data_IF_321386893304
#
_entry.id   IF_321386893304
#
_cell.length_a   1.000
_cell.length_b   1.000
_cell.length_c   1.000
_cell.angle_alpha   90.00
_cell.angle_beta   90.00
_cell.angle_gamma   90.00
#
_symmetry.space_group_name_H-M   'P 1'
#
loop_
_entity.id
_entity.type
_entity.pdbx_description
1 polymer ?
#
# COMPACT_ATOMS: atom_id res chain seq x y z
N UNK A 1 -0.21 -54.41 -29.02
CA UNK A 1 -0.52 -54.92 -30.23
C UNK A 1 -0.45 -54.19 -31.31
N UNK A 2 0.56 -54.14 -32.51
CA UNK A 2 0.65 -53.83 -33.41
C UNK A 2 -0.66 -54.41 -34.10
N UNK A 3 -0.41 -54.66 -35.80
CA UNK A 3 -1.18 -53.64 -36.56
C UNK A 3 -2.07 -53.82 -37.84
N UNK A 4 -1.92 -53.38 -38.69
CA UNK A 4 -1.35 -53.74 -39.90
C UNK A 4 -1.11 -52.82 -41.07
N UNK A 5 -0.30 -51.87 -41.69
CA UNK A 5 0.95 -52.60 -42.90
C UNK A 5 0.25 -52.76 -44.35
N UNK A 6 0.71 -52.40 -45.23
CA UNK A 6 1.12 -52.95 -46.46
C UNK A 6 1.07 -51.74 -47.68
N UNK A 7 2.79 -51.31 -47.97
CA UNK A 7 3.53 -51.74 -49.00
C UNK A 7 3.58 -51.62 -49.98
N UNK A 8 4.45 -50.98 -50.78
CA UNK A 8 5.58 -51.38 -51.54
C UNK A 8 6.18 -50.10 -52.17
N UNK A 9 7.83 -50.23 -51.78
CA UNK A 9 9.03 -50.14 -52.70
C UNK A 9 9.11 -50.04 -53.41
N UNK A 10 10.55 -49.65 -54.07
CA UNK A 10 12.02 -50.45 -54.25
C UNK A 10 12.91 -48.88 -54.58
N UNK A 11 13.91 -49.14 -53.68
CA UNK A 11 15.45 -49.21 -54.01
C UNK A 11 15.96 -48.45 -55.25
N UNK A 12 17.11 -47.70 -55.19
CA UNK A 12 18.81 -48.10 -54.29
C UNK A 12 19.23 -46.72 -54.85
N UNK A 13 20.34 -45.73 -53.91
CA UNK A 13 21.50 -46.09 -54.04
C UNK A 13 22.80 -46.04 -55.27
N UNK A 14 23.65 -45.14 -54.77
CA UNK A 14 24.95 -45.07 -54.97
C UNK A 14 25.36 -43.97 -56.41
N UNK A 15 25.99 -43.09 -55.71
CA UNK A 15 27.94 -42.47 -56.01
C UNK A 15 27.83 -42.61 -57.76
N UNK A 16 28.85 -41.30 -58.05
CA UNK A 16 30.13 -41.52 -58.82
C UNK A 16 30.23 -40.99 -59.81
N UNK A 17 30.44 -39.41 -60.45
CA UNK A 17 31.18 -39.00 -61.19
C UNK A 17 31.30 -39.10 -63.08
N UNK A 18 31.42 -38.14 -62.91
CA UNK A 18 32.24 -37.33 -64.04
C UNK A 18 32.10 -37.24 -65.68
N UNK A 19 32.58 -36.03 -66.57
CA UNK A 19 33.15 -36.07 -67.55
C UNK A 19 32.06 -36.34 -68.70
N UNK A 20 32.38 -34.99 -69.62
CA UNK A 20 32.61 -35.11 -71.07
C UNK A 20 32.22 -35.33 -71.76
N UNK A 21 31.78 -35.12 -73.25
CA UNK A 21 31.69 -35.36 -74.42
C UNK A 21 30.89 -36.21 -75.01
N UNK A 22 30.61 -35.83 -76.00
CA UNK A 22 30.65 -36.14 -77.25
C UNK A 22 30.44 -37.70 -78.03
N UNK A 23 29.03 -38.07 -78.49
CA UNK A 23 28.59 -38.28 -80.10
C UNK A 23 27.49 -38.23 -80.37
N UNK A 24 27.51 -36.67 -80.90
CA UNK A 24 27.44 -36.44 -81.84
C UNK A 24 28.02 -37.26 -83.45
N UNK A 25 27.40 -38.41 -83.68
CA UNK A 25 27.57 -38.62 -85.04
C UNK A 25 26.64 -38.33 -85.97
N UNK A 26 26.62 -37.06 -86.42
CA UNK A 26 26.89 -37.62 -87.80
C UNK A 26 25.26 -37.99 -88.93
N UNK A 27 24.36 -36.96 -89.61
CA UNK A 27 24.25 -36.01 -90.26
C UNK A 27 23.52 -36.83 -91.41
N UNK A 28 22.36 -36.24 -91.96
CA UNK A 28 21.88 -35.92 -93.01
C UNK A 28 21.00 -34.50 -92.65
N UNK A 29 21.65 -33.83 -92.17
CA UNK A 29 22.22 -32.14 -93.24
C UNK A 29 21.50 -32.03 -93.60
N UNK A 30 20.71 -30.25 -94.03
CA UNK A 30 21.89 -29.25 -93.82
C UNK A 30 21.36 -28.28 -92.89
N UNK A 31 22.25 -28.43 -91.64
CA UNK A 31 22.07 -27.03 -90.92
C UNK A 31 22.06 -25.50 -91.20
N UNK A 32 21.18 -24.51 -91.32
CA UNK A 32 21.91 -23.21 -91.52
C UNK A 32 20.13 -22.18 -91.30
N UNK A 33 18.77 -22.64 -91.88
CA UNK A 33 17.95 -22.09 -91.96
C UNK A 33 16.98 -21.71 -91.13
N UNK A 34 17.06 -21.88 -90.18
CA UNK A 34 16.04 -21.78 -89.05
C UNK A 34 16.72 -21.22 -87.42
N UNK A 35 17.81 -20.38 -87.77
CA UNK A 35 18.16 -20.55 -86.67
C UNK A 35 18.03 -18.35 -86.45
N UNK A 36 17.51 -18.39 -87.14
CA UNK A 36 17.25 -16.46 -87.07
C UNK A 36 15.70 -16.08 -86.82
N UNK A 37 15.15 -16.91 -86.39
CA UNK A 37 13.64 -16.54 -85.39
C UNK A 37 13.72 -16.85 -84.53
N UNK A 38 13.98 -17.98 -83.85
CA UNK A 38 13.91 -18.38 -82.43
C UNK A 38 15.01 -17.40 -81.16
N UNK A 39 15.55 -16.43 -81.72
CA UNK A 39 16.74 -15.67 -80.71
C UNK A 39 16.30 -14.66 -79.99
N UNK A 40 15.30 -14.05 -81.01
CA UNK A 40 14.77 -13.20 -80.44
C UNK A 40 13.56 -12.85 -79.33
N UNK A 41 13.09 -14.32 -79.55
CA UNK A 41 11.61 -14.49 -78.50
C UNK A 41 12.18 -14.64 -77.70
N UNK A 42 13.10 -15.95 -77.20
CA UNK A 42 13.36 -16.40 -75.94
C UNK A 42 14.34 -15.55 -75.15
N UNK A 43 15.39 -14.14 -75.50
CA UNK A 43 15.69 -13.37 -74.75
C UNK A 43 14.44 -11.98 -74.41
N UNK A 44 13.20 -11.90 -74.91
CA UNK A 44 12.00 -11.02 -74.15
C UNK A 44 11.36 -11.93 -73.17
N UNK A 45 10.89 -13.24 -73.07
CA UNK A 45 10.27 -14.07 -72.50
C UNK A 45 11.17 -14.15 -70.82
N UNK A 46 12.50 -14.26 -70.95
CA UNK A 46 13.55 -14.37 -70.05
C UNK A 46 14.03 -13.52 -69.45
N UNK A 47 13.57 -11.92 -70.00
CA UNK A 47 13.96 -10.96 -69.40
C UNK A 47 12.67 -10.48 -68.45
N UNK A 48 11.64 -10.27 -68.79
CA UNK A 48 10.37 -10.55 -68.05
C UNK A 48 10.00 -11.71 -67.04
N UNK A 49 10.78 -12.65 -67.17
CA UNK A 49 10.17 -13.95 -65.97
C UNK A 49 11.60 -13.32 -64.87
N UNK A 50 12.56 -12.77 -65.20
CA UNK A 50 13.67 -12.37 -64.40
C UNK A 50 12.97 -11.60 -63.10
N UNK A 51 13.09 -10.49 -63.93
CA UNK A 51 12.36 -9.14 -63.50
C UNK A 51 11.21 -9.37 -62.92
N UNK A 52 10.34 -10.05 -63.09
CA UNK A 52 9.26 -10.44 -62.07
C UNK A 52 9.55 -11.28 -60.94
N UNK A 53 10.69 -12.19 -60.65
CA UNK A 53 10.76 -12.64 -59.74
C UNK A 53 11.53 -11.78 -58.85
N UNK A 54 12.58 -11.10 -59.17
CA UNK A 54 13.48 -10.10 -58.29
C UNK A 54 12.35 -8.80 -57.69
N UNK A 55 11.28 -8.76 -58.54
CA UNK A 55 10.18 -7.47 -57.73
C UNK A 55 9.33 -8.29 -56.93
N UNK A 56 9.00 -9.75 -57.18
CA UNK A 56 8.29 -10.85 -55.98
C UNK A 56 9.57 -10.61 -54.83
N UNK A 57 10.31 -11.16 -54.90
CA UNK A 57 11.36 -11.47 -53.87
C UNK A 57 11.50 -10.39 -52.74
N UNK A 58 11.67 -9.16 -53.86
CA UNK A 58 11.81 -7.46 -52.83
C UNK A 58 10.86 -7.61 -51.97
N UNK A 59 9.40 -7.54 -52.39
CA UNK A 59 7.81 -7.44 -52.04
C UNK A 59 7.95 -8.55 -50.62
N UNK A 60 8.39 -9.20 -51.20
CA UNK A 60 8.36 -10.88 -50.09
C UNK A 60 9.21 -10.54 -49.04
N UNK A 61 10.37 -9.84 -48.90
CA UNK A 61 11.40 -9.55 -48.10
C UNK A 61 11.10 -8.48 -47.12
N UNK A 62 10.58 -7.15 -48.35
CA UNK A 62 10.01 -6.44 -47.11
C UNK A 62 8.66 -6.48 -46.65
N UNK A 63 7.54 -7.18 -46.69
CA UNK A 63 6.66 -7.80 -46.16
C UNK A 63 6.86 -8.42 -44.60
N UNK A 64 8.10 -9.47 -44.70
CA UNK A 64 8.53 -9.74 -43.77
C UNK A 64 9.25 -9.06 -42.62
N UNK A 65 10.44 -8.10 -42.89
CA UNK A 65 10.78 -6.75 -42.28
C UNK A 65 9.23 -5.96 -41.81
N UNK A 66 8.06 -5.84 -42.57
CA UNK A 66 6.97 -5.18 -41.75
C UNK A 66 6.26 -6.10 -40.66
N UNK A 67 6.23 -7.05 -40.91
CA UNK A 67 5.86 -8.37 -40.43
C UNK A 67 6.75 -8.22 -38.90
N UNK A 68 8.19 -8.35 -39.05
CA UNK A 68 9.00 -8.60 -37.77
C UNK A 68 8.88 -7.31 -37.04
N UNK A 69 8.74 -5.95 -37.74
CA UNK A 69 8.57 -4.77 -36.47
C UNK A 69 7.06 -4.59 -36.20
N UNK A 70 6.47 -5.09 -36.83
CA UNK A 70 4.83 -5.41 -36.02
C UNK A 70 4.65 -6.01 -34.92
N UNK A 71 5.24 -7.55 -35.19
CA UNK A 71 5.72 -8.20 -34.30
C UNK A 71 6.46 -8.08 -32.93
N UNK A 72 7.33 -6.70 -33.67
CA UNK A 72 8.55 -6.54 -32.17
C UNK A 72 7.84 -5.34 -31.51
N UNK A 73 7.15 -4.79 -32.35
CA UNK A 73 6.31 -3.38 -31.62
C UNK A 73 4.97 -3.88 -30.49
N UNK A 74 4.38 -5.18 -31.35
CA UNK A 74 3.29 -5.85 -30.41
C UNK A 74 3.55 -6.28 -28.81
N UNK A 75 5.38 -7.26 -29.26
CA UNK A 75 5.78 -7.81 -28.00
C UNK A 75 5.77 -6.38 -26.58
N UNK A 76 6.50 -5.47 -27.11
CA UNK A 76 6.76 -4.31 -26.64
C UNK A 76 5.63 -3.71 -26.18
N UNK A 77 4.29 -3.71 -26.68
CA UNK A 77 3.12 -3.06 -26.08
C UNK A 77 2.41 -4.51 -25.28
N UNK A 78 2.59 -5.80 -25.90
CA UNK A 78 2.59 -6.93 -24.97
C UNK A 78 3.46 -6.31 -23.34
N UNK A 79 4.80 -6.00 -23.22
CA UNK A 79 5.26 -6.12 -22.32
C UNK A 79 4.93 -4.61 -21.14
N UNK A 80 4.92 -3.72 -22.11
CA UNK A 80 3.97 -2.37 -21.48
C UNK A 80 2.77 -2.56 -20.69
N UNK A 81 2.16 -3.71 -21.93
CA UNK A 81 0.53 -3.42 -20.73
C UNK A 81 0.81 -4.50 -19.68
N UNK A 82 1.76 -5.42 -19.50
CA UNK A 82 2.19 -6.20 -18.19
C UNK A 82 2.58 -5.44 -17.32
N UNK A 83 3.56 -4.47 -17.45
CA UNK A 83 4.20 -3.59 -16.94
C UNK A 83 2.85 -2.61 -16.25
N UNK A 84 2.30 -2.29 -16.75
CA UNK A 84 1.11 -0.95 -16.18
C UNK A 84 0.09 -2.11 -15.67
N UNK A 85 -0.46 -2.84 -16.06
CA UNK A 85 -1.60 -3.92 -14.76
C UNK A 85 -0.37 -4.47 -13.86
N UNK A 86 0.46 -4.51 -13.67
CA UNK A 86 1.35 -4.83 -12.32
C UNK A 86 1.44 -3.61 -11.61
N UNK A 87 1.66 -1.98 -12.02
CA UNK A 87 1.63 -1.05 -11.47
C UNK A 87 0.46 -0.56 -10.57
N UNK A 88 -0.83 -1.05 -11.66
CA UNK A 88 -2.13 -0.71 -11.18
C UNK A 88 -2.45 -1.63 -10.28
N UNK A 89 -2.11 -3.16 -10.02
CA UNK A 89 -2.06 -4.21 -8.98
C UNK A 89 -1.22 -3.72 -8.01
N UNK A 90 -0.34 -3.22 -8.00
CA UNK A 90 0.47 -3.02 -6.43
C UNK A 90 -0.02 -1.27 -6.32
N UNK A 91 -0.34 -0.56 -6.82
CA UNK A 91 -1.33 0.64 -6.50
C UNK A 91 -2.50 -0.09 -6.27
N UNK A 92 -3.25 -1.12 -6.47
CA UNK A 92 -4.68 -1.22 -5.74
C UNK A 92 -4.46 -2.06 -4.62
N UNK A 93 -3.18 -2.52 -4.34
CA UNK A 93 -2.62 -3.14 -3.24
C UNK A 93 -2.22 -2.05 -2.47
N UNK A 94 -1.50 -1.16 -2.65
CA UNK A 94 -0.81 0.13 -2.07
C UNK A 94 -2.56 0.70 -1.01
N UNK A 95 -3.60 0.84 -2.22
CA UNK A 95 -4.62 1.46 -1.50
C UNK A 95 -5.45 0.56 -0.62
N UNK A 96 -5.35 -0.75 -0.72
CA UNK A 96 -5.27 -1.59 0.27
C UNK A 96 -5.18 -2.08 1.82
N UNK A 97 -4.13 -1.79 1.35
CA UNK A 97 -2.55 -1.63 2.65
C UNK A 97 -3.46 -0.84 3.71
N UNK A 98 -3.83 -1.13 5.33
CA UNK A 98 -3.80 -0.47 6.09
C UNK A 98 -3.36 0.90 6.19
N UNK A 99 -3.66 1.73 6.93
CA UNK A 99 -2.63 3.46 7.13
C UNK A 99 -1.70 3.22 7.74
N UNK A 100 -1.88 1.87 8.98
CA UNK A 100 -0.65 1.34 9.61
C UNK A 100 0.13 0.23 9.36
N UNK A 101 0.06 -0.13 7.90
CA UNK A 101 1.19 -1.27 7.41
C UNK A 101 2.32 -1.25 7.59
N UNK A 102 2.98 -0.12 6.95
CA UNK A 102 4.36 -0.02 6.90
C UNK A 102 5.15 0.61 8.83
N UNK A 103 4.17 1.12 9.27
CA UNK A 103 4.34 0.86 10.87
C UNK A 103 4.28 -0.57 11.56
N UNK A 104 3.72 -1.10 11.33
CA UNK A 104 3.96 -2.37 11.33
C UNK A 104 4.98 -3.27 10.58
N UNK A 105 5.60 -3.12 9.39
CA UNK A 105 6.47 -3.49 9.22
C UNK A 105 7.58 -2.96 9.68
N UNK A 106 7.77 -1.88 10.00
CA UNK A 106 9.36 -1.04 10.63
C UNK A 106 9.03 -2.05 12.02
N UNK A 107 7.81 -1.79 12.67
CA UNK A 107 8.20 -2.34 14.06
C UNK A 107 8.80 -4.02 13.96
N UNK A 108 8.39 -5.04 13.17
CA UNK A 108 8.73 -6.19 13.51
C UNK A 108 10.00 -6.61 12.85
N UNK A 109 10.63 -5.72 11.90
CA UNK A 109 12.14 -5.20 11.49
C UNK A 109 13.21 -4.60 12.54
N UNK A 110 12.50 -4.02 13.49
CA UNK A 110 13.20 -3.54 14.62
C UNK A 110 13.31 -4.70 15.88
N UNK A 111 11.80 -5.40 16.01
CA UNK A 111 11.96 -6.82 16.84
C UNK A 111 12.81 -7.89 16.39
N UNK A 112 13.07 -8.27 14.92
CA UNK A 112 13.78 -8.93 14.82
C UNK A 112 15.23 -8.70 15.03
N UNK A 113 15.67 -7.17 14.86
CA UNK A 113 16.99 -6.94 14.83
C UNK A 113 17.20 -6.90 16.24
N UNK A 114 16.26 -6.20 17.18
CA UNK A 114 16.76 -6.62 18.67
C UNK A 114 16.69 -8.50 19.08
N UNK A 115 16.48 -8.66 18.39
CA UNK A 115 16.55 -10.54 18.54
C UNK A 115 17.88 -10.74 18.08
N UNK A 116 18.16 -10.32 16.70
CA UNK A 116 19.67 -10.71 16.71
C UNK A 116 20.93 -10.08 17.17
N UNK A 117 20.47 -9.12 17.93
CA UNK A 117 21.73 -8.20 18.84
C UNK A 117 21.13 -9.30 20.20
N UNK A 118 20.42 -9.58 20.55
CA UNK A 118 20.13 -10.23 21.53
C UNK A 118 21.27 -11.59 21.39
N UNK A 119 20.49 -12.38 20.33
CA UNK A 119 21.66 -13.21 20.07
C UNK A 119 22.91 -13.22 19.89
N UNK A 120 23.62 -12.08 19.41
CA UNK A 120 24.90 -11.97 19.01
C UNK A 120 25.88 -11.87 20.72
N UNK A 121 24.93 -11.24 21.43
CA UNK A 121 25.49 -10.95 22.54
C UNK A 121 25.51 -12.13 23.48
N UNK A 122 25.77 -13.05 23.47
CA UNK A 122 25.70 -14.48 23.85
C UNK A 122 26.62 -14.62 25.04
N UNK A 123 26.26 -14.22 26.27
CA UNK A 123 27.22 -14.09 27.37
C UNK A 123 27.42 -12.91 28.14
N UNK A 124 27.03 -11.66 27.87
CA UNK A 124 26.41 -10.59 28.91
C UNK A 124 25.05 -9.85 28.91
N UNK A 125 24.62 -9.50 30.01
CA UNK A 125 23.38 -9.18 30.24
C UNK A 125 23.11 -7.80 29.22
N UNK A 126 22.26 -8.27 28.20
CA UNK A 126 21.41 -7.32 27.13
C UNK A 126 21.15 -6.31 27.42
N UNK A 127 20.62 -5.94 28.67
CA UNK A 127 19.90 -5.13 29.54
C UNK A 127 21.16 -3.90 29.57
N UNK A 128 22.45 -4.45 29.77
CA UNK A 128 23.42 -3.61 30.28
C UNK A 128 24.01 -2.86 29.03
N UNK A 129 24.44 -3.91 28.30
CA UNK A 129 25.02 -3.46 27.03
C UNK A 129 24.03 -2.40 26.26
N UNK A 130 22.50 -2.65 26.14
CA UNK A 130 22.08 -1.56 25.50
C UNK A 130 21.85 -0.40 26.46
N UNK A 131 22.12 -0.13 27.78
CA UNK A 131 22.33 1.26 28.41
C UNK A 131 23.40 1.98 28.11
N UNK A 132 24.35 0.64 27.69
CA UNK A 132 25.83 2.01 27.08
C UNK A 132 25.72 2.39 25.64
N UNK A 133 24.95 1.66 24.93
CA UNK A 133 24.66 2.61 23.67
C UNK A 133 23.62 3.47 23.50
N UNK A 134 23.00 4.00 24.43
CA UNK A 134 21.88 4.61 24.72
C UNK A 134 22.99 6.42 24.98
N UNK A 135 22.79 7.15 24.26
CA UNK A 135 23.20 8.34 24.39
C UNK A 135 22.54 9.47 25.62
N UNK A 136 23.54 10.29 26.09
CA UNK A 136 22.70 10.95 27.49
C UNK A 136 21.73 12.49 26.78
N UNK A 137 21.48 12.11 25.96
CA UNK A 137 20.87 12.72 25.46
C UNK A 137 19.28 12.14 25.25
N UNK A 138 19.51 10.91 24.56
CA UNK A 138 18.45 9.80 23.96
C UNK A 138 17.91 10.18 25.46
N UNK A 139 18.56 9.38 26.40
CA UNK A 139 18.26 9.46 27.93
C UNK A 139 17.37 10.28 28.60
N UNK A 140 18.01 11.91 28.31
CA UNK A 140 17.37 12.80 29.14
C UNK A 140 15.99 13.25 28.23
N UNK A 141 15.82 12.74 27.02
CA UNK A 141 14.63 13.04 25.90
C UNK A 141 13.89 12.11 26.45
N UNK A 142 13.91 10.53 26.94
CA UNK A 142 13.17 9.81 27.52
C UNK A 142 12.62 9.81 29.27
N UNK A 143 13.77 10.36 29.59
CA UNK A 143 13.18 11.10 30.90
C UNK A 143 12.01 12.03 31.02
N UNK A 144 12.42 13.31 29.84
CA UNK A 144 11.02 14.08 29.98
C UNK A 144 9.88 13.47 29.66
N UNK A 145 10.14 12.33 28.61
CA UNK A 145 8.97 11.58 28.07
C UNK A 145 8.35 10.79 29.26
N UNK A 146 9.08 10.37 29.91
CA UNK A 146 8.29 9.51 31.24
C UNK A 146 7.70 10.62 32.33
N UNK A 147 8.35 11.70 32.18
CA UNK A 147 8.08 12.80 33.32
C UNK A 147 6.45 13.62 32.96
N UNK A 148 6.33 13.35 31.69
CA UNK A 148 4.88 14.28 31.06
C UNK A 148 3.64 13.07 31.22
N UNK A 149 3.62 12.06 32.43
CA UNK A 149 2.84 11.29 32.73
C UNK A 149 1.46 12.07 33.29
N UNK A 150 0.07 12.08 32.99
CA UNK A 150 -1.46 12.31 33.92
C UNK A 150 -1.99 11.61 33.66
N UNK A 151 -1.70 10.63 34.16
CA UNK A 151 -3.22 9.38 34.60
C UNK A 151 -4.21 9.76 35.11
N UNK A 152 -5.17 9.00 34.79
CA UNK A 152 -6.60 9.21 35.11
C UNK A 152 -6.75 8.60 36.41
N UNK A 153 -7.06 9.23 37.42
CA UNK A 153 -6.86 8.03 39.10
C UNK A 153 -8.41 7.91 39.20
N UNK A 154 -9.29 8.58 38.34
CA UNK A 154 -10.67 7.64 38.59
C UNK A 154 -11.67 9.20 38.85
N UNK A 155 -12.63 9.43 38.79
CA UNK A 155 -13.72 10.18 39.62
C UNK A 155 -13.40 10.18 40.88
N UNK A 156 -13.26 11.47 41.43
CA UNK A 156 -13.54 11.82 42.93
C UNK A 156 -14.71 12.94 43.10
N UNK A 157 -14.28 14.00 43.03
CA UNK A 157 -15.12 15.19 42.52
C UNK A 157 -15.37 16.01 41.24
N UNK A 158 -16.78 16.27 41.10
CA UNK A 158 -16.76 17.47 40.26
C UNK A 158 -15.58 18.51 39.93
N UNK A 159 -15.39 19.31 41.33
CA UNK A 159 -14.51 20.54 41.02
C UNK A 159 -12.95 19.88 40.24
N UNK A 160 -12.96 18.37 41.30
CA UNK A 160 -11.31 18.16 40.25
C UNK A 160 -11.77 17.30 39.10
N UNK A 161 -12.29 17.21 38.18
CA UNK A 161 -12.65 16.83 37.23
C UNK A 161 -12.25 18.23 36.37
N UNK A 162 -13.42 19.25 36.85
CA UNK A 162 -12.75 20.55 36.42
C UNK A 162 -11.45 21.76 36.63
N UNK A 163 -11.15 21.17 37.30
CA UNK A 163 -9.67 21.60 37.30
C UNK A 163 -8.59 20.62 36.58
N UNK A 164 -9.10 19.76 36.43
CA UNK A 164 -8.06 19.12 35.19
C UNK A 164 -8.16 19.23 34.17
N UNK A 165 -9.41 19.72 33.74
CA UNK A 165 -10.49 20.29 32.45
C UNK A 165 -9.42 21.02 32.05
N UNK A 166 -9.53 22.56 33.21
CA UNK A 166 -9.18 23.80 33.09
C UNK A 166 -7.56 23.50 33.00
N UNK A 167 -6.90 23.24 33.47
CA UNK A 167 -5.58 22.90 33.18
C UNK A 167 -4.99 22.34 32.29
N UNK A 168 -5.68 21.45 31.37
CA UNK A 168 -5.03 20.84 29.92
C UNK A 168 -5.78 22.10 28.94
N UNK A 169 -7.06 22.85 29.05
CA UNK A 169 -7.34 24.16 28.43
C UNK A 169 -6.24 25.45 28.15
N UNK A 170 -6.14 25.68 29.63
CA UNK A 170 -5.16 26.36 30.06
C UNK A 170 -3.87 26.40 29.21
N UNK A 171 -3.30 24.85 29.04
CA UNK A 171 -2.46 24.56 28.47
C UNK A 171 -2.11 23.99 27.16
N UNK A 172 -3.60 24.51 26.09
CA UNK A 172 -3.97 24.20 25.20
C UNK A 172 -3.45 25.53 24.12
N UNK A 173 -4.23 26.91 24.88
CA UNK A 173 -4.13 27.92 24.45
C UNK A 173 -3.11 28.73 24.28
N UNK A 174 -2.96 29.10 22.98
CA UNK A 174 -1.58 30.05 22.69
C UNK A 174 -2.06 31.16 22.14
N UNK A 175 -1.56 32.55 23.19
CA UNK A 175 -1.95 33.66 22.83
C UNK A 175 -1.53 34.38 22.02
N UNK A 176 -1.85 35.27 21.04
CA UNK A 176 -1.04 36.17 19.99
C UNK A 176 -0.63 36.94 20.50
N UNK A 177 0.58 37.49 20.66
CA UNK A 177 0.93 38.89 21.33
C UNK A 177 1.19 40.20 20.49
N UNK A 178 1.22 39.81 19.38
CA UNK A 178 0.67 40.79 18.19
C UNK A 178 -0.74 41.74 18.75
N UNK A 179 -1.59 40.89 18.96
CA UNK A 179 -3.16 41.65 19.25
C UNK A 179 -2.77 41.83 20.52
N UNK A 180 -2.38 40.90 21.79
CA UNK A 180 -2.16 41.95 23.05
C UNK A 180 -1.40 43.49 23.17
N UNK A 181 -0.34 43.36 22.36
CA UNK A 181 0.43 44.37 22.35
C UNK A 181 -0.36 45.77 21.64
N UNK A 182 -1.10 45.39 20.70
CA UNK A 182 -2.36 46.38 19.82
C UNK A 182 -3.31 47.05 21.10
N UNK A 183 -3.63 45.90 21.92
CA UNK A 183 -5.06 46.46 22.83
C UNK A 183 -4.26 46.82 23.84
N UNK A 184 -2.97 46.95 24.44
CA UNK A 184 -2.28 47.12 25.57
C UNK A 184 -1.73 48.80 25.47
N UNK A 185 -1.47 49.05 23.86
CA UNK A 185 -1.35 50.57 23.91
C UNK A 185 -2.38 51.17 23.73
N UNK A 186 -3.90 50.73 23.08
CA UNK A 186 -4.65 51.58 23.18
C UNK A 186 -5.49 51.51 24.17
N UNK A 187 -5.29 50.86 25.32
CA UNK A 187 -5.84 51.04 26.76
C UNK A 187 -4.73 51.61 27.66
N UNK A 188 -4.14 51.66 27.57
CA UNK A 188 -3.02 52.30 28.18
C UNK A 188 -2.88 51.69 29.37
N UNK A 189 -3.03 53.00 30.43
CA UNK A 189 -3.05 52.73 31.68
C UNK A 189 -4.09 51.86 32.49
N UNK A 190 -5.41 51.66 31.58
CA UNK A 190 -6.44 50.95 32.39
C UNK A 190 -6.55 49.35 31.46
N UNK A 191 -5.52 48.81 30.56
CA UNK A 191 -5.36 47.93 30.36
C UNK A 191 -4.87 46.79 32.13
N UNK A 192 -4.59 47.39 33.05
CA UNK A 192 -4.56 46.95 34.45
C UNK A 192 -5.50 46.77 35.31
N UNK A 193 -6.98 46.23 34.91
CA UNK A 193 -8.22 47.21 35.61
C UNK A 193 -7.50 45.99 37.34
N UNK A 194 -8.79 47.25 38.12
CA UNK A 194 -8.38 46.57 39.91
C UNK A 194 -9.95 46.49 39.04
N UNK A 195 -10.47 45.55 40.70
CA UNK A 195 -12.34 45.00 40.31
C UNK A 195 -13.23 45.81 40.55
N UNK A 196 -12.85 47.23 40.59
CA UNK A 196 -13.92 48.37 40.80
C UNK A 196 -13.72 49.21 39.45
N UNK A 197 -12.63 48.91 38.17
CA UNK A 197 -12.45 49.44 36.95
C UNK A 197 -14.10 49.26 36.20
N UNK A 198 -13.73 50.82 35.47
CA UNK A 198 -14.75 51.35 34.42
C UNK A 198 -14.94 50.46 33.27
N UNK A 199 -13.84 49.63 32.54
CA UNK A 199 -14.08 49.41 31.61
C UNK A 199 -14.87 48.27 31.22
N UNK A 200 -15.38 47.46 32.34
CA UNK A 200 -16.41 46.17 32.20
C UNK A 200 -17.68 45.90 31.15
N UNK A 201 -18.40 46.06 29.75
CA UNK A 201 -19.44 45.84 29.61
C UNK A 201 -19.29 46.92 28.21
N UNK A 202 -17.83 47.19 28.07
CA UNK A 202 -17.55 48.15 26.75
C UNK A 202 -17.09 47.15 25.47
N UNK A 203 -16.46 45.91 25.85
CA UNK A 203 -15.83 45.13 24.90
C UNK A 203 -16.51 44.51 24.14
N UNK A 204 -15.80 45.06 22.68
CA UNK A 204 -17.06 43.81 21.76
C UNK A 204 -15.78 43.46 20.52
N UNK A 205 -15.74 41.94 21.24
CA UNK A 205 -14.52 41.04 20.34
C UNK A 205 -15.20 40.85 19.16
N UNK A 206 -14.22 41.14 17.81
CA UNK A 206 -14.00 40.89 16.49
C UNK A 206 -14.29 39.62 15.99
N UNK A 207 -15.39 39.56 14.94
CA UNK A 207 -15.95 38.18 14.58
C UNK A 207 -14.85 36.89 14.57
N UNK A 208 -13.85 37.07 14.12
CA UNK A 208 -12.40 36.26 14.33
C UNK A 208 -12.30 35.82 15.84
N UNK A 209 -12.49 36.19 16.78
CA UNK A 209 -12.00 35.82 17.79
C UNK A 209 -13.29 34.78 18.62
N UNK A 210 -14.33 35.56 18.38
CA UNK A 210 -15.98 34.43 18.36
C UNK A 210 -15.81 33.30 18.11
N UNK A 211 -15.35 33.40 16.48
CA UNK A 211 -14.82 32.16 15.43
C UNK A 211 -13.64 31.21 16.51
N UNK A 212 -12.81 31.80 17.04
CA UNK A 212 -11.91 30.43 17.80
C UNK A 212 -12.51 30.26 18.66
N UNK A 213 -13.43 31.24 19.72
CA UNK A 213 -13.85 30.40 20.69
C UNK A 213 -15.12 29.33 20.75
N UNK A 214 -15.82 29.33 19.50
CA UNK A 214 -16.84 28.50 19.38
C UNK A 214 -16.65 27.62 18.21
N UNK A 215 -15.39 27.23 17.79
CA UNK A 215 -14.78 25.73 17.70
C UNK A 215 -13.95 25.47 18.35
N UNK A 216 -13.24 26.12 19.85
CA UNK A 216 -12.60 25.63 20.84
C UNK A 216 -13.80 25.30 21.81
N UNK A 217 -15.19 25.53 21.89
CA UNK A 217 -16.45 25.14 22.56
C UNK A 217 -16.60 23.75 21.46
N UNK A 218 -16.58 23.64 20.56
CA UNK A 218 -17.44 22.27 19.68
C UNK A 218 -16.36 21.32 20.09
N UNK A 219 -15.00 21.76 20.09
CA UNK A 219 -14.07 20.83 20.17
C UNK A 219 -14.09 20.03 21.85
N UNK A 220 -15.01 21.18 22.91
CA UNK A 220 -14.88 20.57 24.39
C UNK A 220 -16.09 19.62 24.96
N UNK A 221 -17.00 20.08 23.23
CA UNK A 221 -18.46 19.53 23.85
C UNK A 221 -17.94 17.84 22.75
N UNK A 222 -17.37 17.90 22.15
CA UNK A 222 -17.02 16.51 21.41
C UNK A 222 -16.32 15.67 22.25
N UNK A 223 -14.92 16.39 22.57
CA UNK A 223 -14.28 15.43 24.22
C UNK A 223 -15.12 14.75 25.29
N UNK A 224 -15.99 15.87 25.53
CA UNK A 224 -17.58 15.61 26.73
C UNK A 224 -18.31 14.21 26.21
N UNK A 225 -18.81 14.03 24.84
CA UNK A 225 -19.29 12.82 24.22
C UNK A 225 -18.83 11.73 24.32
N UNK A 226 -17.13 12.16 23.94
CA UNK A 226 -16.27 10.85 24.02
C UNK A 226 -16.32 10.25 25.49
N UNK A 227 -16.21 10.99 26.50
CA UNK A 227 -15.89 10.87 28.13
C UNK A 227 -16.35 9.01 27.90
N UNK A 228 -17.20 8.72 27.95
CA UNK A 228 -17.79 7.18 28.18
C UNK A 228 -17.73 6.65 26.84
N UNK A 229 -16.51 5.28 26.86
CA UNK A 229 -16.62 4.45 25.45
C UNK A 229 -17.58 3.69 25.66
N UNK A 230 -18.04 3.50 24.25
CA UNK A 230 -18.88 1.82 23.69
C UNK A 230 -17.35 0.81 23.59
N UNK A 231 -17.77 -0.48 24.96
CA UNK A 231 -16.85 -1.15 25.11
C UNK A 231 -17.57 -2.01 23.78
N UNK A 232 -17.02 -2.86 22.77
CA UNK A 232 -17.66 -3.90 21.59
C UNK A 232 -17.96 -4.97 22.22
N UNK A 233 -19.28 -5.45 21.62
CA UNK A 233 -20.21 -6.33 21.60
C UNK A 233 -19.45 -7.58 21.85
N UNK A 234 -19.04 -8.42 22.61
CA UNK A 234 -19.17 -9.83 22.06
C UNK A 234 -20.06 -10.46 21.91
N UNK A 235 -20.47 -11.51 20.49
CA UNK A 235 -21.72 -12.74 20.58
C UNK A 235 -21.58 -13.78 21.28
N UNK A 236 -19.96 -14.27 21.36
CA UNK A 236 -19.92 -15.71 21.90
C UNK A 236 -19.82 -15.79 23.35
N UNK A 237 -20.67 -14.73 24.16
CA UNK A 237 -21.06 -14.42 25.59
C UNK A 237 -22.17 -14.99 26.09
N UNK A 238 -22.26 -15.65 26.77
CA UNK A 238 -24.09 -16.14 27.39
C UNK A 238 -24.65 -14.77 27.96
N UNK A 239 -25.68 -14.79 27.23
CA UNK A 239 -26.50 -13.89 26.81
C UNK A 239 -27.20 -14.12 28.31
N UNK A 240 -27.62 -13.28 29.61
CA UNK A 240 -28.45 -13.16 30.83
C UNK A 240 -29.22 -12.37 30.80
N UNK A 241 -29.38 -11.98 29.53
CA UNK A 241 -30.49 -10.75 29.08
C UNK A 241 -31.50 -10.41 27.88
N UNK A 242 -32.98 -10.44 28.23
CA UNK A 242 -33.81 -10.28 27.01
C UNK A 242 -33.52 -9.11 26.05
N UNK A 243 -33.43 -7.82 26.72
CA UNK A 243 -33.58 -6.39 26.02
C UNK A 243 -32.28 -5.75 26.97
N UNK A 244 -31.87 -4.66 26.32
CA UNK A 244 -30.94 -3.99 26.36
C UNK A 244 -30.63 -3.13 27.82
N UNK A 245 -32.07 -2.69 28.04
CA UNK A 245 -31.60 -2.01 29.51
C UNK A 245 -31.81 -3.02 30.30
N UNK A 246 -32.39 -4.40 30.52
CA UNK A 246 -31.71 -5.46 31.26
C UNK A 246 -30.03 -5.74 30.67
N UNK A 247 -29.68 -5.98 30.12
CA UNK A 247 -28.47 -6.05 29.74
C UNK A 247 -27.29 -4.97 30.60
N UNK A 248 -28.10 -4.15 31.06
CA UNK A 248 -27.29 -2.54 31.07
C UNK A 248 -27.54 -2.70 32.85
N UNK A 249 -28.48 -3.46 33.72
CA UNK A 249 -28.95 -3.66 34.76
C UNK A 249 -27.89 -5.32 35.46
N UNK A 250 -27.90 -5.78 34.65
CA UNK A 250 -27.43 -6.99 35.17
C UNK A 250 -25.71 -6.54 34.84
N UNK A 251 -25.32 -6.00 34.21
CA UNK A 251 -23.76 -5.26 33.78
C UNK A 251 -23.68 -4.46 34.94
N UNK A 252 -24.69 -3.57 35.75
CA UNK A 252 -24.88 -2.69 37.04
C UNK A 252 -24.62 -3.70 38.29
N UNK A 253 -25.52 -5.30 38.41
CA UNK A 253 -25.70 -5.82 39.42
C UNK A 253 -23.93 -6.85 39.38
N UNK A 254 -23.20 -6.76 38.00
CA UNK A 254 -22.13 -8.04 37.93
C UNK A 254 -20.78 -6.78 39.08
N UNK A 255 -21.32 -5.44 38.76
CA UNK A 255 -20.26 -4.22 39.27
C UNK A 255 -20.10 -4.49 40.37
N UNK A 256 -21.28 -4.73 41.32
CA UNK A 256 -21.34 -4.54 42.64
C UNK A 256 -21.52 -5.85 43.62
N UNK A 257 -22.14 -7.04 42.56
CA UNK A 257 -22.85 -8.23 43.32
C UNK A 257 -21.53 -9.42 42.76
N UNK A 258 -20.79 -9.26 41.54
CA UNK A 258 -19.91 -10.28 41.04
C UNK A 258 -18.76 -10.54 41.88
N UNK A 259 -18.08 -9.66 42.48
CA UNK A 259 -17.06 -9.61 43.80
C UNK A 259 -17.77 -10.68 44.65
N UNK A 260 -18.73 -10.71 44.95
CA UNK A 260 -19.20 -11.39 46.33
C UNK A 260 -19.92 -13.01 45.78
N UNK A 261 -20.76 -12.66 44.86
CA UNK A 261 -21.29 -14.26 44.26
C UNK A 261 -20.24 -14.52 43.29
N UNK A 262 -19.03 -14.55 43.42
CA UNK A 262 -18.31 -15.46 42.29
C UNK A 262 -18.19 -17.01 42.31
N UNK A 263 -18.12 -17.05 44.27
CA UNK A 263 -18.80 -18.86 44.15
C UNK A 263 -20.19 -19.38 43.62
N UNK A 264 -20.94 -18.53 43.76
CA UNK A 264 -22.08 -19.10 43.27
C UNK A 264 -22.29 -19.28 41.93
N UNK A 265 -21.60 -18.47 40.95
CA UNK A 265 -21.57 -18.21 39.67
C UNK A 265 -20.50 -19.66 39.27
N UNK A 266 -19.83 -19.88 39.99
CA UNK A 266 -18.80 -21.40 39.50
C UNK A 266 -19.30 -22.61 40.40
N UNK A 267 -20.45 -22.68 41.06
CA UNK A 267 -21.29 -23.75 40.71
C UNK A 267 -22.17 -23.60 40.45
N UNK A 268 -22.88 -22.58 39.51
CA UNK A 268 -23.85 -23.01 38.78
C UNK A 268 -23.30 -23.31 37.37
N UNK A 269 -21.99 -22.75 37.05
CA UNK A 269 -21.43 -24.02 36.07
C UNK A 269 -20.66 -24.42 36.07
N UNK A 270 -20.49 -25.49 37.47
CA UNK A 270 -19.98 -27.10 37.20
C UNK A 270 -21.74 -27.60 37.46
N UNK A 271 -22.61 -27.47 37.10
CA UNK A 271 -23.72 -28.15 37.35
C UNK A 271 -24.43 -28.44 38.83
N UNK A 272 -24.65 -27.43 39.97
CA UNK A 272 -25.22 -27.00 40.53
C UNK A 272 -24.97 -27.57 41.74
N UNK A 273 -23.27 -28.43 41.45
CA UNK A 273 -22.63 -29.61 42.37
C UNK A 273 -21.81 -28.20 43.44
N UNK A 274 -21.50 -28.76 44.66
CA UNK A 274 -20.66 -27.85 45.84
C UNK A 274 -19.53 -28.51 46.07
#
# INVERSE_FOLDING_TARGET
>A
MEPPVFFFKLLFKFNITISEENFKFYVFNLDILFSSFLFLGFVFEFFVFCFGLEVILFELVGKKRLLFSIVFHSLDFNEARKLNHQEVVEEDKRLKLPANWEAKIARLEWELQEEEKKKLTRGEDYGKVKLLEISAEDAERWERKKRRKNPDLGFSDYAAAQLRQYHRLTKQIKPDMETYERLREKHGEEFYPTSNSLLHGTHVPSTEEIDRMVIDLEKQIEKRDKYSRRHPYNDDADIDYINERNAKFNKKAERFYGKYTAEIKQNLERGTAV
#
